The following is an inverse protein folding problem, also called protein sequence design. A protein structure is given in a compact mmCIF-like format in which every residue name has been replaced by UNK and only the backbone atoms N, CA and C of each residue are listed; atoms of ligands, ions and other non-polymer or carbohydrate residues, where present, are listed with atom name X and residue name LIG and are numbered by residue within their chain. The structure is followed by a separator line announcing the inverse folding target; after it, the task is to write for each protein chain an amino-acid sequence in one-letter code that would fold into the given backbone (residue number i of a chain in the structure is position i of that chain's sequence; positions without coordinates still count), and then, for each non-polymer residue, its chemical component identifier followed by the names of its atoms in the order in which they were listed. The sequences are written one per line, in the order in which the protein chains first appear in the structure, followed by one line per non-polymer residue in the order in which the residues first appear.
data_IF_751448391395
#
_entry.id   IF_751448391395
#
_cell.length_a   1.000
_cell.length_b   1.000
_cell.length_c   1.000
_cell.angle_alpha   90.00
_cell.angle_beta   90.00
_cell.angle_gamma   90.00
#
_symmetry.space_group_name_H-M   'P 1'
#
loop_
_entity.id
_entity.type
_entity.pdbx_description
1 polymer ?
#
# COMPACT_ATOMS: atom_id res chain seq x y z
N UNK A 1 8.34 12.68 2.64
CA UNK A 1 7.31 12.84 1.73
C UNK A 1 7.78 12.79 0.25
N UNK A 2 8.91 12.90 -0.39
CA UNK A 2 9.40 13.01 -2.25
C UNK A 2 9.64 11.73 -1.55
N UNK A 3 10.13 11.09 -1.42
CA UNK A 3 10.62 9.62 -1.25
C UNK A 3 9.37 8.90 -1.32
N UNK A 4 8.47 8.87 -0.71
CA UNK A 4 7.22 8.61 -0.17
C UNK A 4 6.65 8.74 -1.95
N UNK A 5 6.48 10.01 -2.14
CA UNK A 5 5.81 10.09 -3.60
C UNK A 5 7.05 9.18 -4.79
N UNK A 6 7.62 9.41 -4.88
CA UNK A 6 8.89 8.85 -5.51
C UNK A 6 8.84 7.52 -5.80
N UNK A 7 8.58 6.85 -4.92
CA UNK A 7 8.39 5.00 -4.96
C UNK A 7 7.02 4.20 -5.01
N UNK A 8 5.86 5.27 -3.80
CA UNK A 8 4.51 5.07 -3.70
C UNK A 8 3.75 5.72 -4.51
N UNK A 9 4.23 7.06 -4.50
CA UNK A 9 3.51 7.06 -5.45
C UNK A 9 1.91 8.15 -4.29
N UNK A 10 2.14 7.80 -3.06
CA UNK A 10 1.26 8.46 -1.95
C UNK A 10 2.04 8.62 -1.09
N UNK A 11 1.83 9.86 -0.26
CA UNK A 11 2.41 10.43 0.91
C UNK A 11 1.69 11.00 1.96
N UNK A 12 1.60 10.84 3.15
CA UNK A 12 0.77 11.22 4.23
C UNK A 12 1.84 11.76 5.57
N UNK A 13 1.14 12.93 5.56
CA UNK A 13 1.46 13.99 7.14
C UNK A 13 0.23 13.72 7.80
N UNK A 14 0.75 13.38 8.97
CA UNK A 14 -0.70 14.11 9.87
C UNK A 14 -0.62 14.88 10.80
N UNK A 15 -1.43 15.10 11.44
CA UNK A 15 -1.28 16.36 11.80
C UNK A 15 -1.76 16.68 13.65
N UNK A 16 -1.04 16.22 14.24
CA UNK A 16 -1.55 15.89 15.76
C UNK A 16 -2.12 17.49 16.58
N UNK A 17 -3.35 17.23 17.06
CA UNK A 17 -4.29 18.22 17.64
C UNK A 17 -4.29 18.00 18.87
N UNK A 18 -4.04 19.01 19.98
CA UNK A 18 -4.58 18.95 21.15
C UNK A 18 -5.63 19.67 21.19
N UNK A 19 -6.89 18.87 22.03
CA UNK A 19 -8.07 19.69 22.53
C UNK A 19 -8.14 20.31 23.65
N UNK A 20 -8.79 21.14 24.02
CA UNK A 20 -9.34 22.05 24.73
C UNK A 20 -10.43 21.73 25.17
N UNK A 21 -10.60 20.67 25.93
CA UNK A 21 -12.18 20.29 26.59
C UNK A 21 -12.70 21.06 27.87
N UNK A 22 -13.81 21.88 27.86
CA UNK A 22 -14.45 22.09 28.82
C UNK A 22 -15.15 21.77 29.98
N UNK A 23 -14.39 21.82 31.05
CA UNK A 23 -14.38 21.06 32.15
C UNK A 23 -15.77 20.64 32.90
N UNK A 24 -17.07 21.67 32.59
CA UNK A 24 -18.24 21.75 33.17
C UNK A 24 -19.21 20.83 32.35
N UNK A 25 -19.08 20.80 30.99
CA UNK A 25 -19.86 20.41 29.92
C UNK A 25 -19.22 18.86 29.24
N UNK A 26 -17.47 18.76 29.28
CA UNK A 26 -16.78 17.82 28.44
C UNK A 26 -16.48 18.67 27.12
N UNK A 27 -17.12 19.03 26.72
CA UNK A 27 -17.76 19.36 25.19
C UNK A 27 -16.22 19.66 24.38
N UNK A 28 -15.98 19.42 23.37
CA UNK A 28 -14.67 20.09 22.84
C UNK A 28 -15.02 21.55 22.30
N UNK A 29 -13.88 22.61 23.14
CA UNK A 29 -14.44 24.04 23.02
C UNK A 29 -13.59 24.55 21.23
N UNK A 30 -12.21 24.04 21.25
CA UNK A 30 -10.94 24.26 20.18
C UNK A 30 -10.14 23.17 20.22
N UNK A 31 -9.30 23.48 18.99
CA UNK A 31 -8.08 22.42 19.16
C UNK A 31 -6.90 23.44 18.58
N UNK A 32 -5.79 22.78 18.91
CA UNK A 32 -4.41 23.75 18.74
C UNK A 32 -3.67 22.22 17.75
N UNK A 33 -3.05 22.51 16.62
CA UNK A 33 -1.93 22.13 16.31
C UNK A 33 -0.53 21.72 16.79
N UNK A 34 -0.41 20.84 17.31
CA UNK A 34 1.02 20.57 18.10
C UNK A 34 2.28 20.09 17.38
N UNK A 35 1.78 19.23 16.45
CA UNK A 35 3.28 18.90 15.74
C UNK A 35 2.37 18.53 14.27
N UNK A 36 3.50 18.11 13.18
CA UNK A 36 3.05 17.21 11.84
C UNK A 36 4.32 16.16 11.65
N UNK A 37 3.34 15.13 11.79
CA UNK A 37 4.54 13.84 11.44
C UNK A 37 3.78 12.96 10.39
N UNK A 38 5.31 12.63 10.01
CA UNK A 38 5.49 11.72 8.37
C UNK A 38 4.69 10.71 8.89
N UNK A 39 3.22 10.11 7.85
CA UNK A 39 2.90 8.80 8.20
C UNK A 39 3.38 7.83 7.22
N UNK A 40 3.89 6.77 7.98
CA UNK A 40 4.23 6.07 6.74
C UNK A 40 3.28 5.38 5.93
N UNK A 41 3.32 5.66 4.70
CA UNK A 41 2.32 5.00 3.75
C UNK A 41 2.11 3.19 3.95
N UNK A 42 3.24 2.88 3.85
CA UNK A 42 3.25 0.77 4.34
C UNK A 42 2.18 1.18 5.15
N UNK A 43 1.60 1.52 6.44
CA UNK A 43 0.48 1.44 7.43
C UNK A 43 -0.39 2.51 7.39
N UNK A 44 -0.19 3.73 6.66
CA UNK A 44 -1.58 4.41 6.38
C UNK A 44 -2.34 3.43 5.67
N UNK A 45 -3.54 3.47 5.80
CA UNK A 45 -4.63 3.32 4.59
C UNK A 45 -5.86 4.74 4.86
N UNK A 46 -6.71 4.26 3.82
CA UNK A 46 -7.87 5.45 3.51
C UNK A 46 -8.55 4.28 3.86
N UNK A 47 -9.70 4.88 4.90
CA UNK A 47 -11.07 4.20 5.52
C UNK A 47 -11.98 4.17 3.99
N UNK A 48 -12.43 3.85 3.68
CA UNK A 48 -13.91 3.83 3.18
C UNK A 48 -14.92 2.48 2.57
N UNK A 49 -16.39 3.43 2.39
CA UNK A 49 -17.76 2.48 2.23
C UNK A 49 -17.61 1.62 1.70
N UNK A 50 -18.23 0.87 1.07
CA UNK A 50 -18.77 -0.33 0.32
C UNK A 50 -18.76 -0.16 -1.87
N UNK A 51 -18.70 1.51 -1.38
CA UNK A 51 -19.10 2.23 -3.09
C UNK A 51 -17.78 2.67 -3.55
N UNK A 52 -16.67 3.11 -2.24
CA UNK A 52 -15.34 3.32 -2.80
C UNK A 52 -15.53 4.63 -1.74
N UNK A 53 -16.05 5.45 -1.17
CA UNK A 53 -15.94 6.76 -0.97
C UNK A 53 -15.51 6.94 0.59
N UNK A 54 -14.97 7.55 0.63
CA UNK A 54 -14.10 7.86 2.02
C UNK A 54 -15.12 8.63 2.95
N UNK A 55 -14.46 7.92 4.62
CA UNK A 55 -15.21 8.06 5.37
C UNK A 55 -16.46 6.92 5.63
N UNK A 56 -17.04 6.88 6.14
CA UNK A 56 -18.84 6.13 6.51
C UNK A 56 -18.45 4.76 6.99
N UNK A 57 -17.64 4.55 7.12
CA UNK A 57 -17.10 2.69 7.68
C UNK A 57 -17.06 2.97 9.27
N UNK A 58 -16.22 3.88 9.67
CA UNK A 58 -15.94 3.54 11.16
C UNK A 58 -15.99 5.63 11.57
N UNK A 59 -16.75 5.58 13.09
CA UNK A 59 -16.74 6.54 13.08
C UNK A 59 -15.69 6.46 14.66
N UNK A 60 -15.02 7.50 15.46
CA UNK A 60 -14.52 7.58 16.55
C UNK A 60 -14.30 8.68 17.07
N UNK A 61 -14.00 8.34 18.58
CA UNK A 61 -14.01 10.03 19.25
C UNK A 61 -12.87 10.62 18.86
N UNK A 62 -13.00 11.79 18.87
CA UNK A 62 -11.67 12.70 18.64
C UNK A 62 -10.88 12.32 19.64
N UNK A 63 -11.26 12.44 21.06
CA UNK A 63 -10.67 12.51 22.32
C UNK A 63 -10.06 10.66 22.34
N UNK A 64 -10.61 9.97 22.15
CA UNK A 64 -10.55 8.05 22.30
C UNK A 64 -9.87 7.78 21.14
N UNK A 65 -9.29 8.13 20.56
CA UNK A 65 -8.96 7.09 18.66
C UNK A 65 -8.21 5.98 19.08
N UNK A 66 -7.43 5.73 20.31
CA UNK A 66 -6.35 4.78 20.52
C UNK A 66 -7.11 3.16 20.37
N UNK A 67 -8.58 3.62 21.21
CA UNK A 67 -9.11 2.63 21.54
C UNK A 67 -9.98 1.75 21.00
N UNK A 68 -10.82 3.49 20.75
CA UNK A 68 -12.24 2.57 20.20
C UNK A 68 -12.81 3.28 18.82
N UNK A 69 -12.68 2.18 17.67
CA UNK A 69 -13.98 2.26 16.47
C UNK A 69 -15.30 1.87 16.40
N UNK A 70 -16.23 2.55 16.15
CA UNK A 70 -17.74 2.01 15.83
C UNK A 70 -17.87 2.16 14.89
N UNK A 71 -18.55 0.91 14.00
CA UNK A 71 -19.50 1.22 13.03
C UNK A 71 -20.47 2.19 13.04
N UNK A 72 -20.36 2.26 12.01
CA UNK A 72 -20.91 3.45 11.22
C UNK A 72 -22.55 4.45 11.66
N UNK A 73 -23.26 3.20 12.59
CA UNK A 73 -24.22 3.71 13.22
C UNK A 73 -23.95 4.27 14.69
N UNK A 74 -23.14 4.51 15.41
CA UNK A 74 -22.78 4.69 16.33
C UNK A 74 -22.86 6.19 16.57
N UNK A 75 -23.50 7.08 16.79
CA UNK A 75 -23.43 8.71 17.33
C UNK A 75 -22.55 9.35 18.27
N UNK A 76 -22.62 8.33 19.73
CA UNK A 76 -21.83 9.08 20.63
C UNK A 76 -20.84 7.91 21.50
N UNK A 77 -19.87 8.26 21.99
CA UNK A 77 -18.73 7.88 22.07
C UNK A 77 -19.04 7.59 23.65
N UNK A 78 -18.79 6.19 24.00
CA UNK A 78 -19.09 5.23 25.47
C UNK A 78 -18.30 5.77 26.08
N UNK A 79 -17.07 6.23 26.28
CA UNK A 79 -16.17 6.77 27.37
C UNK A 79 -16.49 8.11 27.66
N UNK A 80 -16.81 9.01 26.90
CA UNK A 80 -17.01 10.75 27.16
C UNK A 80 -18.42 11.14 26.37
N UNK A 81 -19.37 10.39 26.12
CA UNK A 81 -19.96 11.09 25.26
C UNK A 81 -20.53 11.80 23.92
N UNK A 82 -19.46 12.24 23.91
CA UNK A 82 -18.90 13.32 22.80
C UNK A 82 -19.35 12.65 21.81
N UNK A 83 -19.69 13.24 20.78
CA UNK A 83 -20.45 12.81 19.51
C UNK A 83 -19.29 12.36 18.31
N UNK A 84 -19.34 10.85 17.75
CA UNK A 84 -18.38 10.40 17.45
C UNK A 84 -18.43 10.82 16.02
N UNK A 85 -16.61 11.17 15.40
CA UNK A 85 -16.95 11.78 14.02
C UNK A 85 -16.31 10.46 13.07
N UNK A 86 -16.13 10.89 11.78
CA UNK A 86 -16.35 9.87 10.73
C UNK A 86 -14.32 9.53 10.82
N UNK A 87 -14.06 8.51 10.81
CA UNK A 87 -12.62 8.07 10.28
C UNK A 87 -12.46 8.08 8.98
N UNK A 88 -11.38 9.01 8.44
CA UNK A 88 -11.38 8.98 7.15
C UNK A 88 -9.78 7.96 6.92
N UNK A 89 -8.76 7.95 7.71
CA UNK A 89 -7.77 7.32 7.72
C UNK A 89 -7.40 6.37 9.04
N UNK A 90 -6.64 5.50 8.52
CA UNK A 90 -5.83 4.35 9.78
C UNK A 90 -4.98 4.08 9.55
N UNK A 91 -3.99 4.06 10.69
CA UNK A 91 -2.82 3.69 10.53
C UNK A 91 -2.93 2.71 11.56
N UNK A 92 -2.24 1.35 10.55
CA UNK A 92 -2.12 -0.35 10.99
C UNK A 92 -0.61 -0.44 11.25
N UNK A 93 0.06 0.66 12.13
CA UNK A 93 1.40 0.25 12.50
C UNK A 93 1.79 -1.28 13.65
N UNK A 94 2.59 -2.10 13.15
CA UNK A 94 2.57 -3.65 13.33
C UNK A 94 3.04 -3.47 15.32
N UNK A 95 2.56 -2.72 15.86
CA UNK A 95 2.29 -2.65 17.36
C UNK A 95 1.25 -3.65 17.83
N UNK A 96 0.20 -3.58 17.30
CA UNK A 96 -1.04 -4.16 17.68
C UNK A 96 -2.43 -3.16 17.94
N UNK A 97 -2.05 -1.87 17.85
CA UNK A 97 -2.53 -0.76 18.06
C UNK A 97 -2.71 -0.18 16.80
N UNK A 98 -4.46 -0.29 16.15
CA UNK A 98 -4.77 0.43 15.24
C UNK A 98 -5.18 1.48 15.65
N UNK A 99 -4.54 2.92 15.28
CA UNK A 99 -5.02 4.46 15.07
C UNK A 99 -5.48 4.85 13.62
N UNK A 100 -7.06 5.63 14.53
CA UNK A 100 -7.86 6.11 13.39
C UNK A 100 -7.88 7.87 13.48
N UNK A 101 -7.67 8.28 12.08
CA UNK A 101 -7.61 9.36 12.17
C UNK A 101 -9.16 10.48 11.43
N UNK A 102 -9.44 11.18 12.05
CA UNK A 102 -10.56 12.35 11.20
C UNK A 102 -10.24 13.03 10.00
N UNK A 103 -11.26 12.74 9.06
CA UNK A 103 -10.80 13.99 7.87
C UNK A 103 -10.07 16.02 8.64
N UNK A 104 -9.25 16.13 8.08
CA UNK A 104 -8.22 17.15 8.05
C UNK A 104 -7.78 16.70 9.17
N UNK A 105 -7.20 15.93 9.71
CA UNK A 105 -6.10 15.35 10.73
C UNK A 105 -5.37 14.63 9.67
N UNK A 106 -5.00 14.39 8.60
CA UNK A 106 -4.27 14.07 7.83
C UNK A 106 -4.33 14.48 5.96
N UNK A 107 -3.04 14.97 5.79
CA UNK A 107 -3.10 15.68 4.72
C UNK A 107 -2.33 14.75 3.94
N UNK A 108 -3.42 14.35 2.89
CA UNK A 108 -2.86 13.20 2.00
C UNK A 108 -2.88 13.65 0.49
N UNK A 109 -1.27 13.38 -0.17
CA UNK A 109 -0.71 14.16 -1.19
C UNK A 109 -0.63 12.50 -2.09
N UNK A 110 -1.00 12.69 -3.33
CA UNK A 110 -0.86 11.75 -3.71
C UNK A 110 -0.82 12.30 -5.73
N UNK A 111 -0.28 11.48 -6.64
CA UNK A 111 0.02 11.96 -8.23
C UNK A 111 -1.40 11.62 -8.36
N UNK A 112 -1.80 11.82 -9.12
CA UNK A 112 -3.34 11.84 -9.98
C UNK A 112 -3.21 10.25 -10.71
N UNK A 113 -4.59 10.04 -9.92
CA UNK A 113 -5.06 8.65 -10.47
C UNK A 113 -6.40 8.81 -10.71
N UNK A 114 -7.39 9.10 -11.68
CA UNK A 114 -8.95 8.96 -12.10
C UNK A 114 -9.28 8.05 -11.24
N UNK A 115 -9.39 7.12 -11.66
CA UNK A 115 -9.96 5.99 -11.44
C UNK A 115 -10.07 5.13 -9.45
N UNK A 116 -9.06 5.71 -9.00
CA UNK A 116 -8.41 5.09 -7.62
C UNK A 116 -8.45 6.10 -6.18
N UNK A 117 -8.04 5.85 -5.05
CA UNK A 117 -8.21 6.30 -3.54
C UNK A 117 -6.53 6.57 -3.45
N UNK A 118 -6.22 5.75 -4.59
CA UNK A 118 -4.35 6.01 -4.02
C UNK A 118 -3.67 6.46 -5.15
N UNK A 119 -2.52 6.58 -5.52
CA UNK A 119 -1.88 6.78 -6.37
C UNK A 119 -0.88 5.63 -7.24
N UNK A 120 -0.63 5.96 -8.19
CA UNK A 120 0.00 4.88 -9.13
C UNK A 120 1.20 4.67 -8.43
N UNK A 121 1.93 3.88 -8.28
CA UNK A 121 3.30 3.33 -7.69
C UNK A 121 4.17 3.56 -9.32
N UNK A 122 5.16 4.32 -9.81
CA UNK A 122 6.24 3.95 -10.60
C UNK A 122 6.86 2.49 -10.78
N UNK A 123 7.12 2.77 -9.31
CA UNK A 123 7.75 0.89 -9.08
C UNK A 123 6.84 0.13 -10.14
N UNK A 124 5.83 0.01 -9.56
CA UNK A 124 4.41 -1.13 -10.04
C UNK A 124 4.13 -0.93 -11.48
N UNK A 125 4.34 0.16 -12.75
CA UNK A 125 4.54 0.36 -13.64
C UNK A 125 5.83 -0.32 -14.51
N UNK A 126 6.70 -0.33 -13.62
CA UNK A 126 8.24 -1.10 -14.27
C UNK A 126 8.52 -1.97 -13.75
N UNK A 127 7.99 -2.78 -13.06
CA UNK A 127 7.65 -4.18 -12.73
C UNK A 127 8.03 -5.06 -13.21
N UNK A 128 7.54 -4.99 -14.45
CA UNK A 128 8.01 -6.43 -15.85
C UNK A 128 9.35 -5.89 -16.31
N UNK A 129 9.72 -5.29 -16.57
CA UNK A 129 11.02 -4.55 -16.87
C UNK A 129 11.81 -5.20 -16.02
N UNK A 130 12.06 -4.55 -15.03
CA UNK A 130 12.61 -4.63 -14.04
C UNK A 130 12.92 -6.66 -13.48
N UNK A 131 11.49 -7.38 -13.72
CA UNK A 131 11.38 -8.62 -13.62
C UNK A 131 12.43 -9.48 -14.77
N UNK A 132 12.08 -8.76 -15.93
CA UNK A 132 12.97 -9.27 -17.32
C UNK A 132 14.79 -9.11 -17.09
N UNK A 133 15.08 -8.28 -16.58
CA UNK A 133 16.23 -7.33 -16.15
C UNK A 133 16.82 -8.29 -15.30
N UNK A 134 15.95 -8.74 -14.34
CA UNK A 134 16.65 -9.57 -13.46
C UNK A 134 16.62 -11.17 -13.73
N UNK A 135 15.83 -11.12 -14.29
CA UNK A 135 16.26 -12.78 -15.12
C UNK A 135 17.22 -12.88 -15.92
N UNK A 136 17.56 -11.87 -16.66
CA UNK A 136 18.36 -11.53 -17.83
C UNK A 136 19.63 -11.82 -16.98
N UNK A 137 19.78 -11.40 -15.97
CA UNK A 137 21.26 -11.23 -14.95
C UNK A 137 21.00 -12.16 -14.38
N UNK A 138 20.56 -12.87 -14.14
CA UNK A 138 20.72 -14.08 -13.24
C UNK A 138 20.93 -15.15 -14.41
N UNK A 139 20.01 -15.37 -15.62
CA UNK A 139 20.54 -15.98 -16.89
C UNK A 139 22.12 -15.97 -17.37
N UNK A 140 22.62 -14.53 -17.26
CA UNK A 140 24.40 -14.36 -17.59
C UNK A 140 25.03 -14.22 -16.53
N UNK A 141 24.88 -14.63 -15.30
CA UNK A 141 25.70 -14.88 -14.04
C UNK A 141 25.57 -16.75 -14.03
N UNK A 142 24.62 -17.07 -14.61
CA UNK A 142 23.98 -18.70 -14.17
C UNK A 142 25.42 -19.17 -15.65
N UNK A 143 25.24 -18.63 -16.98
CA UNK A 143 26.18 -19.29 -17.88
C UNK A 143 27.63 -18.87 -17.61
N UNK A 144 27.80 -17.67 -16.99
CA UNK A 144 29.51 -17.15 -16.39
C UNK A 144 29.88 -18.35 -15.73
N UNK A 145 29.14 -18.51 -14.41
CA UNK A 145 29.66 -19.63 -13.38
C UNK A 145 29.74 -21.13 -13.40
N UNK A 146 28.77 -21.35 -14.68
CA UNK A 146 28.52 -22.67 -14.78
C UNK A 146 29.60 -23.31 -16.14
N UNK A 147 30.05 -22.32 -16.82
CA UNK A 147 30.74 -21.95 -18.37
C UNK A 147 29.36 -23.02 -19.31
N UNK A 148 28.57 -23.00 -19.58
CA UNK A 148 27.64 -23.35 -20.23
C UNK A 148 27.56 -22.47 -21.37
N UNK A 149 27.99 -22.70 -22.87
CA UNK A 149 27.56 -22.32 -23.99
C UNK A 149 26.36 -21.99 -24.13
N UNK A 150 25.97 -21.01 -24.36
CA UNK A 150 24.56 -20.48 -24.78
C UNK A 150 24.22 -22.03 -25.83
N UNK A 151 22.98 -22.35 -25.52
CA UNK A 151 22.69 -23.85 -26.44
C UNK A 151 22.10 -23.31 -27.53
N UNK A 152 23.17 -23.77 -28.82
CA UNK A 152 22.97 -23.53 -30.15
C UNK A 152 21.79 -23.64 -31.00
N UNK A 153 21.76 -23.02 -31.96
CA UNK A 153 20.21 -23.64 -32.74
C UNK A 153 21.18 -24.48 -33.60
N UNK A 154 20.18 -26.32 -32.98
CA UNK A 154 20.54 -26.95 -34.19
C UNK A 154 19.42 -27.00 -35.25
N UNK A 155 19.70 -26.43 -35.86
CA UNK A 155 18.64 -26.87 -37.80
C UNK A 155 19.06 -28.58 -38.26
N UNK A 156 18.25 -29.39 -38.57
CA UNK A 156 17.65 -30.73 -38.73
C UNK A 156 17.21 -30.47 -39.94
N UNK A 157 17.68 -30.49 -41.08
CA UNK A 157 17.26 -30.54 -42.29
C UNK A 157 16.77 -32.35 -42.47
N UNK A 158 15.56 -32.92 -42.35
CA UNK A 158 15.59 -34.62 -42.79
C UNK A 158 14.01 -34.51 -43.34
N UNK A 159 13.67 -35.70 -44.78
CA UNK A 159 12.83 -36.08 -44.75
C UNK A 159 12.05 -36.66 -44.31
N UNK A 160 12.62 -37.59 -43.34
CA UNK A 160 11.99 -38.37 -42.46
C UNK A 160 11.74 -38.18 -40.97
N UNK A 161 10.26 -38.27 -40.95
CA UNK A 161 9.66 -37.84 -39.59
C UNK A 161 10.21 -38.73 -38.44
N UNK A 162 10.73 -40.20 -38.56
CA UNK A 162 11.32 -41.30 -37.69
C UNK A 162 12.44 -40.68 -37.47
N UNK A 163 13.26 -39.97 -37.86
CA UNK A 163 14.77 -40.04 -37.77
C UNK A 163 15.04 -38.99 -37.27
N UNK A 164 13.40 -37.65 -37.20
CA UNK A 164 14.40 -36.45 -36.13
C UNK A 164 13.50 -36.78 -34.84
N UNK A 165 12.66 -37.83 -34.56
CA UNK A 165 11.80 -38.54 -33.59
C UNK A 165 12.92 -39.19 -32.89
N UNK A 166 13.80 -39.77 -33.26
CA UNK A 166 14.86 -40.92 -33.05
C UNK A 166 15.90 -39.68 -32.53
N UNK A 167 16.64 -38.63 -33.47
CA UNK A 167 17.28 -37.90 -32.83
C UNK A 167 17.04 -36.47 -31.61
N UNK A 168 15.68 -36.49 -31.50
CA UNK A 168 15.31 -35.60 -30.54
C UNK A 168 15.12 -36.20 -29.44
N UNK A 169 15.31 -37.45 -29.34
CA UNK A 169 15.18 -38.55 -27.96
C UNK A 169 16.68 -38.79 -27.36
N UNK A 170 17.42 -39.00 -28.82
CA UNK A 170 19.08 -38.60 -27.67
C UNK A 170 19.23 -37.69 -27.74
N UNK A 171 18.63 -36.57 -27.79
CA UNK A 171 19.45 -35.25 -27.57
C UNK A 171 18.43 -34.84 -25.84
N UNK A 172 17.34 -35.09 -25.67
CA UNK A 172 16.93 -35.35 -24.37
C UNK A 172 17.32 -36.02 -23.63
N UNK A 173 17.87 -37.25 -23.53
CA UNK A 173 18.15 -38.19 -22.84
C UNK A 173 19.68 -37.65 -21.84
N UNK A 174 20.47 -36.62 -23.03
CA UNK A 174 21.72 -36.19 -22.55
C UNK A 174 21.49 -34.40 -21.57
#
# INVERSE_FOLDING_TARGET
IEKDLNVVDDAFLIIVKEYYVDPEDGEIQFFRVKELIRGDPIFMRIVSDKRGVRGGRYKVCPLHRDQVAFPGQENECNVCGNKLEEAHYVNMAGSGKTQYYLEGEVIHISKYNPSKLYGRSPVNTMWRQAMSLTAMDNYIYTAYQKRRTPKGIISVTTDNLESMKSFWKTVDEK
#
